data_IF_626418301637
#
_entry.id   IF_626418301637
#
_cell.length_a   1.000
_cell.length_b   1.000
_cell.length_c   1.000
_cell.angle_alpha   90.00
_cell.angle_beta   90.00
_cell.angle_gamma   90.00
#
_symmetry.space_group_name_H-M   'P 1'
#
loop_
_entity.id
_entity.type
_entity.pdbx_description
1 polymer ?
#
# COMPACT_ATOMS: atom_id res chain seq x y z
N UNK A 1 63.23 -29.35 32.08
CA UNK A 1 62.77 -28.52 30.72
C UNK A 1 61.28 -29.35 30.69
N UNK A 2 60.51 -28.96 30.69
CA UNK A 2 59.11 -29.08 29.74
C UNK A 2 58.63 -28.18 28.91
N UNK A 3 58.24 -29.45 27.60
CA UNK A 3 58.16 -29.24 26.37
C UNK A 3 56.57 -28.65 26.51
N UNK A 4 55.73 -27.69 26.08
CA UNK A 4 54.78 -26.97 26.02
C UNK A 4 53.97 -27.39 24.53
N UNK A 5 53.03 -27.91 25.22
CA UNK A 5 51.90 -28.25 23.83
C UNK A 5 50.92 -27.64 23.64
N UNK A 6 50.98 -26.74 22.74
CA UNK A 6 50.05 -25.83 21.56
C UNK A 6 49.05 -26.34 21.36
N UNK A 7 47.90 -26.57 21.78
CA UNK A 7 46.56 -26.79 21.17
C UNK A 7 46.25 -25.80 20.26
N UNK A 8 45.96 -25.66 18.97
CA UNK A 8 45.12 -24.72 18.42
C UNK A 8 44.02 -24.75 18.21
N UNK A 9 43.66 -23.50 18.58
CA UNK A 9 42.10 -22.83 18.67
C UNK A 9 41.48 -23.09 17.56
N UNK A 10 40.52 -23.90 17.19
CA UNK A 10 39.44 -24.06 16.18
C UNK A 10 38.87 -22.79 16.39
N UNK A 11 38.82 -21.66 15.22
CA UNK A 11 38.10 -20.64 14.89
C UNK A 11 37.01 -21.00 14.14
N UNK A 12 35.92 -21.43 14.53
CA UNK A 12 35.04 -21.64 13.53
C UNK A 12 34.28 -20.39 13.05
N UNK A 13 34.11 -20.10 11.50
CA UNK A 13 34.16 -18.85 10.96
C UNK A 13 32.17 -19.12 11.50
N UNK A 14 31.59 -17.54 11.79
CA UNK A 14 30.08 -17.85 11.72
C UNK A 14 29.84 -17.29 10.05
N UNK A 15 29.38 -18.23 10.06
CA UNK A 15 28.36 -17.93 8.73
C UNK A 15 27.22 -17.53 9.09
N UNK A 16 27.02 -16.30 8.96
CA UNK A 16 25.96 -15.71 9.11
C UNK A 16 25.03 -16.17 7.62
N UNK A 17 23.98 -17.12 7.57
CA UNK A 17 22.67 -17.45 6.70
C UNK A 17 21.87 -16.05 6.62
N UNK A 18 22.39 -15.07 5.84
CA UNK A 18 21.55 -13.95 5.53
C UNK A 18 20.83 -15.08 4.71
N UNK A 19 19.80 -15.44 5.40
CA UNK A 19 18.37 -15.97 4.32
C UNK A 19 17.88 -14.66 3.92
N UNK A 20 18.56 -13.86 2.98
CA UNK A 20 18.04 -13.12 1.81
C UNK A 20 16.86 -13.34 1.44
N UNK A 21 15.59 -13.74 1.58
CA UNK A 21 14.85 -13.60 0.62
C UNK A 21 14.59 -12.32 0.01
N UNK A 22 15.27 -12.31 -1.50
CA UNK A 22 15.66 -11.65 -2.21
C UNK A 22 14.40 -12.43 -3.45
N UNK A 23 12.76 -11.82 -2.81
CA UNK A 23 11.73 -12.17 -4.05
C UNK A 23 12.66 -11.23 -5.31
N UNK A 24 13.68 -11.76 -6.10
CA UNK A 24 13.51 -11.68 -7.60
C UNK A 24 12.46 -11.59 -8.30
N UNK A 25 12.11 -10.25 -8.45
CA UNK A 25 11.58 -9.81 -9.00
C UNK A 25 11.60 -10.19 -10.47
N UNK A 26 11.72 -11.44 -10.95
CA UNK A 26 11.84 -11.82 -12.27
C UNK A 26 10.66 -11.60 -13.03
N UNK A 27 10.85 -9.55 -13.41
CA UNK A 27 10.04 -8.94 -14.71
C UNK A 27 10.48 -10.54 -15.99
N UNK A 28 10.06 -10.80 -16.73
CA UNK A 28 9.70 -11.41 -17.42
C UNK A 28 8.82 -10.58 -18.45
N UNK A 29 9.82 -9.63 -19.21
CA UNK A 29 9.48 -8.92 -20.18
C UNK A 29 8.63 -9.97 -21.53
N UNK A 30 7.83 -10.48 -21.15
CA UNK A 30 6.66 -11.13 -21.92
C UNK A 30 5.78 -9.26 -23.11
N UNK A 31 6.33 -9.50 -23.99
CA UNK A 31 5.84 -8.15 -25.31
C UNK A 31 4.38 -9.58 -24.94
N UNK A 32 3.21 -8.60 -24.69
CA UNK A 32 2.26 -8.69 -24.62
C UNK A 32 1.75 -7.57 -25.98
N UNK A 33 1.88 -7.74 -26.93
CA UNK A 33 1.07 -7.35 -28.37
C UNK A 33 -0.42 -7.29 -27.93
N UNK A 34 -0.90 -6.13 -27.63
CA UNK A 34 -2.28 -6.00 -27.46
C UNK A 34 -2.94 -5.59 -28.63
N UNK A 35 -3.58 -6.46 -29.50
CA UNK A 35 -4.41 -6.54 -30.47
C UNK A 35 -5.62 -5.45 -29.86
N UNK A 36 -5.86 -4.19 -30.16
CA UNK A 36 -6.93 -3.53 -29.58
C UNK A 36 -7.93 -3.61 -30.93
N UNK A 37 -9.03 -4.45 -30.30
CA UNK A 37 -10.31 -4.57 -30.93
C UNK A 37 -11.33 -3.59 -30.34
N UNK A 38 -12.03 -2.11 -31.18
CA UNK A 38 -12.57 -1.37 -30.63
C UNK A 38 -14.41 -1.65 -30.11
N UNK A 39 -14.48 -1.81 -28.97
CA UNK A 39 -15.66 -1.79 -28.11
C UNK A 39 -16.86 -0.65 -28.83
N UNK A 40 -17.53 -0.95 -28.93
CA UNK A 40 -18.43 -0.35 -29.62
C UNK A 40 -19.22 0.00 -27.81
N UNK A 41 -19.51 1.82 -28.46
CA UNK A 41 -20.38 2.35 -27.16
C UNK A 41 -21.95 2.56 -27.24
N UNK A 42 -22.62 1.67 -26.46
CA UNK A 42 -23.88 2.26 -27.02
C UNK A 42 -24.39 3.55 -26.37
N UNK A 43 -25.33 4.02 -27.83
CA UNK A 43 -25.81 5.34 -28.01
C UNK A 43 -27.23 4.74 -26.97
N UNK A 44 -27.46 5.86 -26.05
CA UNK A 44 -29.11 6.27 -25.60
C UNK A 44 -29.25 7.86 -25.93
N UNK A 45 -30.66 6.77 -26.45
CA UNK A 45 -31.67 7.90 -27.58
C UNK A 45 -32.43 8.90 -26.72
N UNK A 46 -32.40 10.55 -26.71
CA UNK A 46 -33.00 11.41 -26.24
C UNK A 46 -34.83 10.92 -26.22
N UNK A 47 -35.21 11.56 -25.04
CA UNK A 47 -36.19 11.10 -24.76
C UNK A 47 -36.43 13.10 -24.35
N UNK A 48 -37.27 13.54 -25.42
CA UNK A 48 -37.79 14.93 -25.18
C UNK A 48 -39.03 15.02 -24.16
N UNK A 49 -39.26 15.68 -23.40
CA UNK A 49 -40.64 16.12 -22.55
C UNK A 49 -41.00 17.25 -22.42
N UNK A 50 -41.79 18.15 -23.23
CA UNK A 50 -41.78 19.61 -23.40
C UNK A 50 -42.82 20.05 -22.00
N UNK A 51 -42.92 20.81 -21.24
CA UNK A 51 -43.65 21.26 -20.67
C UNK A 51 -43.94 22.96 -20.41
N UNK A 52 -44.77 23.97 -21.03
CA UNK A 52 -45.55 25.00 -20.93
C UNK A 52 -45.48 25.94 -19.84
N UNK A 53 -45.53 27.05 -20.21
CA UNK A 53 -45.21 28.05 -18.62
C UNK A 53 -46.92 28.15 -18.28
N UNK A 54 -46.61 28.82 -17.05
CA UNK A 54 -47.00 29.33 -16.41
C UNK A 54 -46.99 31.27 -15.96
N UNK A 55 -47.87 31.64 -15.75
CA UNK A 55 -48.18 32.98 -16.20
C UNK A 55 -47.80 33.91 -14.81
N UNK A 56 -47.37 35.19 -15.23
CA UNK A 56 -46.45 35.86 -13.71
C UNK A 56 -47.72 36.58 -12.94
N UNK A 57 -47.85 37.07 -12.00
CA UNK A 57 -48.81 38.16 -11.85
C UNK A 57 -48.22 38.80 -10.85
N UNK A 58 -47.97 40.31 -10.72
CA UNK A 58 -47.29 41.38 -9.87
C UNK A 58 -47.02 41.88 -8.74
N UNK A 59 -45.48 42.02 -8.34
CA UNK A 59 -45.08 42.56 -7.35
C UNK A 59 -45.93 43.78 -6.44
N UNK A 60 -45.99 43.82 -5.13
CA UNK A 60 -45.73 45.89 -4.68
C UNK A 60 -44.56 46.07 -4.28
N UNK A 61 -44.77 47.54 -4.63
CA UNK A 61 -43.41 48.44 -4.43
C UNK A 61 -42.77 48.63 -3.21
N UNK A 62 -42.29 48.37 -2.59
CA UNK A 62 -41.59 48.54 -1.46
C UNK A 62 -40.30 49.59 -1.61
N UNK A 63 -40.60 50.63 -0.60
CA UNK A 63 -39.37 51.70 -0.24
C UNK A 63 -38.05 51.79 0.12
N UNK A 64 -37.38 51.74 -0.52
CA UNK A 64 -35.90 51.87 -0.09
C UNK A 64 -35.56 52.48 1.53
N UNK A 65 -34.91 51.70 2.47
CA UNK A 65 -34.37 51.83 3.09
C UNK A 65 -32.87 51.73 3.49
N UNK A 66 -32.09 52.73 3.33
CA UNK A 66 -30.32 52.67 3.42
C UNK A 66 -29.69 51.59 4.02
N UNK A 67 -28.88 50.62 3.53
CA UNK A 67 -28.04 49.69 4.14
C UNK A 67 -26.93 50.01 4.26
N UNK A 68 -26.68 49.58 5.32
CA UNK A 68 -25.59 49.60 5.96
C UNK A 68 -24.28 48.35 5.45
N UNK A 69 -23.22 48.82 5.59
CA UNK A 69 -22.11 48.05 4.10
C UNK A 69 -22.04 46.71 4.97
N UNK A 70 -22.77 45.97 4.00
CA UNK A 70 -22.06 44.51 4.60
C UNK A 70 -20.63 44.58 5.00
N UNK A 71 -20.78 43.17 5.50
CA UNK A 71 -18.99 42.89 5.37
C UNK A 71 -18.54 41.96 4.25
N UNK A 72 -17.29 42.39 3.64
CA UNK A 72 -17.02 41.40 2.37
C UNK A 72 -17.13 40.44 2.67
N UNK A 73 -17.17 38.97 2.17
CA UNK A 73 -17.31 37.48 2.41
C UNK A 73 -15.71 37.57 2.60
N UNK A 74 -15.14 36.92 3.79
CA UNK A 74 -14.02 36.34 4.25
C UNK A 74 -14.09 35.17 3.16
N UNK A 75 -12.97 34.89 2.09
CA UNK A 75 -13.00 33.83 1.36
C UNK A 75 -13.23 32.48 3.03
N UNK A 76 -13.17 31.91 2.64
CA UNK A 76 -13.37 30.20 3.04
C UNK A 76 -12.12 29.35 2.74
N UNK A 77 -11.39 29.64 3.66
CA UNK A 77 -10.05 28.46 3.65
C UNK A 77 -10.41 27.46 2.66
N UNK A 78 -9.85 27.71 1.43
CA UNK A 78 -9.62 26.37 0.75
C UNK A 78 -9.27 25.11 1.26
N UNK A 79 -10.22 24.09 1.16
CA UNK A 79 -10.29 22.61 1.87
C UNK A 79 -8.51 22.23 0.86
N UNK A 80 -7.72 22.10 1.91
CA UNK A 80 -6.05 21.73 1.48
C UNK A 80 -6.41 20.22 0.46
N UNK A 81 -6.10 19.95 -0.54
CA UNK A 81 -6.12 18.58 -1.07
C UNK A 81 -5.58 17.96 -0.12
N UNK A 82 -5.90 16.52 0.19
CA UNK A 82 -4.73 15.17 0.43
C UNK A 82 -3.42 15.16 0.30
N UNK A 83 -3.47 15.46 -1.08
CA UNK A 83 -1.98 15.15 -2.03
C UNK A 83 -1.33 16.88 -2.29
N UNK A 84 -2.17 17.60 -1.06
CA UNK A 84 -1.29 19.05 -1.26
C UNK A 84 -1.60 19.89 -2.72
N UNK A 85 -0.40 20.92 -2.75
CA UNK A 85 -0.16 21.34 -4.00
C UNK A 85 0.79 20.86 -4.89
N UNK A 86 0.61 20.37 -6.39
CA UNK A 86 1.30 19.92 -7.31
C UNK A 86 1.76 20.96 -8.46
N UNK A 87 1.13 22.29 -8.19
CA UNK A 87 2.34 22.88 -9.06
C UNK A 87 3.54 23.55 -8.47
N UNK A 88 3.62 23.32 -7.06
CA UNK A 88 5.22 23.59 -6.81
C UNK A 88 6.13 22.63 -6.42
N UNK A 89 6.44 21.41 -7.36
CA UNK A 89 6.85 20.22 -7.40
C UNK A 89 7.72 20.66 -8.82
N UNK A 90 9.34 20.49 -8.45
CA UNK A 90 10.31 20.85 -8.92
C UNK A 90 10.27 19.65 -10.54
N UNK A 91 10.29 20.61 -11.60
CA UNK A 91 10.55 19.49 -12.53
C UNK A 91 12.31 18.19 -12.26
N UNK A 92 11.56 17.14 -12.75
CA UNK A 92 12.73 16.08 -12.86
C UNK A 92 14.33 16.45 -13.76
N UNK A 93 15.08 16.66 -12.97
CA UNK A 93 16.65 16.54 -13.73
C UNK A 93 16.87 15.02 -14.15
N UNK A 94 16.41 13.80 -13.42
CA UNK A 94 16.73 12.68 -14.02
C UNK A 94 14.88 11.63 -14.14
N UNK A 95 14.45 10.96 -14.01
CA UNK A 95 13.54 10.35 -14.37
C UNK A 95 12.41 10.78 -13.85
N UNK A 96 12.39 11.40 -12.45
CA UNK A 96 11.14 11.46 -11.81
C UNK A 96 11.29 12.04 -10.70
N UNK A 97 10.70 13.19 -9.65
CA UNK A 97 10.62 14.17 -8.70
C UNK A 97 9.75 13.37 -7.67
N UNK A 98 10.24 12.59 -6.97
CA UNK A 98 9.44 12.05 -5.63
C UNK A 98 9.44 12.94 -4.67
N UNK A 99 8.30 13.53 -4.16
CA UNK A 99 7.66 14.61 -3.08
C UNK A 99 7.11 13.83 -1.66
N UNK A 100 7.84 13.61 -0.72
CA UNK A 100 7.44 13.09 0.43
C UNK A 100 6.13 13.85 1.19
N UNK A 101 5.15 13.44 1.85
CA UNK A 101 4.37 14.27 2.23
C UNK A 101 3.85 14.20 3.62
N UNK A 102 3.81 14.80 4.28
CA UNK A 102 3.34 14.47 5.89
C UNK A 102 1.45 14.41 5.63
N UNK A 103 1.47 13.32 6.70
CA UNK A 103 -0.18 12.93 6.60
C UNK A 103 -0.21 12.28 7.82
N UNK A 104 0.76 12.77 8.73
CA UNK A 104 0.31 12.65 10.73
C UNK A 104 -0.77 13.38 10.93
N UNK A 105 -1.32 14.06 10.55
CA UNK A 105 -2.23 14.56 11.03
C UNK A 105 -1.96 15.91 12.37
N UNK A 106 -0.52 16.37 12.14
CA UNK A 106 0.31 17.50 13.20
C UNK A 106 0.87 16.92 14.19
N UNK A 107 0.98 15.05 14.53
CA UNK A 107 1.68 14.00 15.62
C UNK A 107 2.60 14.89 16.10
N UNK A 108 3.74 15.15 13.79
CA UNK A 108 5.13 14.85 14.06
C UNK A 108 4.99 16.20 12.74
N UNK A 109 6.21 16.98 13.16
CA UNK A 109 6.33 18.26 12.54
C UNK A 109 7.02 17.51 11.10
N UNK A 110 7.46 18.15 10.26
CA UNK A 110 8.06 17.92 9.11
C UNK A 110 9.53 17.27 9.32
N UNK A 111 10.25 18.08 10.33
CA UNK A 111 11.18 18.11 11.09
C UNK A 111 11.58 16.40 11.71
N UNK A 112 10.47 15.79 12.25
CA UNK A 112 10.86 14.68 12.62
C UNK A 112 9.72 13.16 11.74
N UNK A 113 9.33 13.72 10.36
CA UNK A 113 9.15 12.95 9.64
C UNK A 113 10.51 12.96 8.42
N UNK A 114 11.00 11.32 8.12
CA UNK A 114 12.16 11.05 7.34
C UNK A 114 12.19 10.02 6.82
N UNK A 115 12.84 10.19 5.75
CA UNK A 115 13.26 9.35 4.44
C UNK A 115 14.13 9.03 4.52
N UNK A 116 14.64 7.19 4.03
CA UNK A 116 15.88 6.86 4.05
C UNK A 116 16.09 6.25 2.66
N UNK A 117 17.19 6.07 1.73
CA UNK A 117 17.29 5.60 0.45
C UNK A 117 18.96 6.14 0.00
N UNK A 118 19.27 4.43 -0.45
CA UNK A 118 20.75 4.61 -1.09
C UNK A 118 21.98 5.56 0.10
N UNK A 119 21.33 5.25 0.88
CA UNK A 119 22.33 5.54 2.13
C UNK A 119 22.20 7.00 2.67
N UNK A 120 21.32 7.53 2.35
CA UNK A 120 21.15 8.98 2.38
C UNK A 120 20.19 9.05 3.34
N UNK A 121 19.52 9.78 4.80
CA UNK A 121 18.53 9.70 5.26
C UNK A 121 18.46 11.05 5.62
N UNK A 122 17.49 11.60 5.51
CA UNK A 122 16.72 13.26 5.92
C UNK A 122 15.71 13.08 6.30
N UNK A 123 14.83 14.16 6.91
CA UNK A 123 14.17 15.26 7.39
C UNK A 123 13.34 15.80 5.96
N UNK A 124 12.34 15.54 5.87
CA UNK A 124 11.02 16.43 5.05
C UNK A 124 11.16 17.88 5.23
N UNK A 125 11.47 18.19 6.40
CA UNK A 125 12.09 19.75 6.41
C UNK A 125 13.46 20.35 5.55
N UNK A 126 14.29 19.36 5.53
CA UNK A 126 15.98 19.55 4.86
C UNK A 126 15.45 19.33 3.58
N UNK A 127 14.76 18.18 3.48
CA UNK A 127 14.70 17.37 1.78
C UNK A 127 13.23 17.13 1.75
N UNK A 128 12.73 17.54 1.43
CA UNK A 128 11.29 17.53 0.86
C UNK A 128 11.02 16.64 -0.70
N UNK A 129 11.96 16.48 -1.26
CA UNK A 129 12.03 16.00 -2.70
C UNK A 129 12.77 15.46 -2.63
N UNK A 130 13.01 14.17 -3.70
CA UNK A 130 14.24 13.65 -4.38
C UNK A 130 14.09 12.89 -5.82
N UNK A 131 14.77 13.54 -6.66
CA UNK A 131 15.28 13.80 -7.64
C UNK A 131 15.61 12.14 -7.97
N UNK A 132 14.55 11.16 -9.05
CA UNK A 132 15.24 9.88 -8.69
C UNK A 132 15.79 9.46 -10.17
N UNK A 133 16.67 8.86 -10.03
CA UNK A 133 17.84 8.41 -11.03
C UNK A 133 17.05 7.17 -11.51
N UNK A 134 17.15 7.01 -12.95
CA UNK A 134 17.22 5.56 -13.84
C UNK A 134 18.06 4.50 -13.10
N UNK A 135 17.91 2.91 -13.30
CA UNK A 135 18.02 2.31 -12.98
C UNK A 135 18.30 1.93 -11.40
N UNK A 136 17.09 2.90 -10.41
CA UNK A 136 17.28 2.90 -8.71
C UNK A 136 16.13 1.48 -8.42
N UNK A 137 16.32 0.89 -7.46
CA UNK A 137 15.18 -0.09 -7.05
C UNK A 137 15.53 -0.71 -5.96
N UNK A 138 14.91 -0.79 -5.21
CA UNK A 138 14.53 -1.58 -3.54
C UNK A 138 13.43 -0.85 -3.08
N UNK A 139 14.23 -0.31 -1.88
CA UNK A 139 12.86 -0.27 -0.20
C UNK A 139 13.77 1.22 0.00
N UNK A 140 12.43 2.45 -0.14
CA UNK A 140 12.98 3.77 0.43
C UNK A 140 11.84 3.17 1.58
N UNK A 141 12.60 3.58 2.77
CA UNK A 141 12.28 3.40 4.29
C UNK A 141 11.73 5.30 4.59
N UNK A 142 10.57 4.59 5.58
CA UNK A 142 10.04 6.45 5.90
C UNK A 142 10.03 6.39 7.78
N UNK A 143 10.46 7.02 8.52
CA UNK A 143 10.55 6.72 9.85
C UNK A 143 9.49 8.38 10.58
N UNK A 144 9.01 7.66 11.52
CA UNK A 144 8.46 8.87 12.04
C UNK A 144 9.30 9.23 13.71
N UNK A 145 9.54 10.56 14.35
CA UNK A 145 10.05 10.46 15.33
C UNK A 145 12.10 10.85 15.85
N UNK A 146 12.46 9.62 14.86
CA UNK A 146 13.87 9.93 14.60
C UNK A 146 13.88 8.97 13.36
N UNK A 147 15.35 9.12 12.78
CA UNK A 147 15.73 8.54 11.54
C UNK A 147 16.56 7.00 12.00
N UNK A 148 16.12 6.91 13.16
CA UNK A 148 16.57 4.95 13.28
C UNK A 148 14.89 4.53 14.03
N UNK A 149 14.50 5.31 14.12
CA UNK A 149 12.91 5.19 14.94
C UNK A 149 12.23 3.81 14.56
N UNK A 150 11.94 3.09 15.84
CA UNK A 150 10.44 2.05 15.45
C UNK A 150 9.08 1.86 14.96
N UNK A 151 8.72 3.33 14.29
CA UNK A 151 7.77 4.02 13.72
C UNK A 151 7.90 3.85 12.22
N UNK A 152 8.39 2.93 11.52
CA UNK A 152 8.80 2.89 10.04
C UNK A 152 8.41 1.89 9.43
N UNK A 153 8.10 2.16 8.39
CA UNK A 153 7.87 1.51 7.01
C UNK A 153 8.74 1.76 6.07
N UNK A 154 8.07 1.12 4.60
CA UNK A 154 8.55 1.88 3.31
C UNK A 154 8.06 1.23 2.03
N UNK A 155 8.30 1.71 0.81
CA UNK A 155 7.60 1.44 -0.11
C UNK A 155 8.56 0.51 -0.83
N UNK A 156 8.10 0.16 -1.86
CA UNK A 156 9.18 -0.62 -2.95
C UNK A 156 9.12 -0.25 -4.49
N UNK A 157 9.99 -0.17 -4.99
CA UNK A 157 9.94 0.16 -6.29
C UNK A 157 11.39 -0.59 -7.03
N UNK A 158 11.15 -0.01 -8.76
CA UNK A 158 12.35 -0.43 -9.69
C UNK A 158 11.52 1.14 -10.56
N UNK A 159 12.79 1.53 -11.11
CA UNK A 159 12.83 2.71 -11.74
C UNK A 159 13.80 2.44 -13.20
N UNK A 160 13.04 2.53 -14.43
CA UNK A 160 14.07 2.30 -15.61
C UNK A 160 14.29 3.72 -15.91
N UNK A 161 14.98 3.44 -17.51
CA UNK A 161 15.07 5.08 -17.84
C UNK A 161 13.92 6.10 -18.39
N UNK A 162 12.76 5.37 -18.40
CA UNK A 162 11.16 6.36 -18.49
C UNK A 162 10.37 4.94 -18.29
N UNK A 163 9.98 4.99 -16.65
CA UNK A 163 9.36 3.76 -16.62
C UNK A 163 9.52 3.68 -14.64
N UNK A 164 8.46 3.64 -14.38
CA UNK A 164 8.71 4.10 -12.70
C UNK A 164 7.48 2.19 -12.54
N UNK A 165 8.13 1.77 -11.69
CA UNK A 165 7.51 0.76 -10.88
C UNK A 165 7.44 0.37 -9.40
N UNK A 166 6.15 0.41 -8.79
CA UNK A 166 6.34 0.89 -7.52
C UNK A 166 5.13 -0.12 -6.68
N UNK A 167 5.59 -0.03 -5.86
CA UNK A 167 4.10 -0.87 -4.42
C UNK A 167 4.02 0.34 -3.11
N UNK A 168 2.94 0.56 -2.49
CA UNK A 168 2.95 -0.04 -0.72
C UNK A 168 3.06 -1.66 -1.12
N UNK A 169 3.66 -1.95 0.26
CA UNK A 169 3.18 -3.37 0.61
C UNK A 169 2.86 -3.20 2.05
N UNK A 170 2.65 -4.84 2.44
CA UNK A 170 1.65 -4.98 3.73
C UNK A 170 2.32 -6.97 3.82
N UNK A 171 2.86 -6.96 3.21
CA UNK A 171 3.97 -8.60 2.99
C UNK A 171 4.54 -9.15 4.01
N UNK A 172 5.13 -8.16 4.80
CA UNK A 172 5.82 -8.25 5.76
C UNK A 172 5.43 -7.79 7.27
N UNK A 173 4.00 -6.79 7.67
CA UNK A 173 3.30 -6.15 7.99
C UNK A 173 2.89 -4.51 7.81
N UNK A 174 2.42 -3.79 8.44
CA UNK A 174 1.62 -2.40 8.88
C UNK A 174 2.60 -1.77 9.94
N UNK A 175 3.31 -0.96 9.63
CA UNK A 175 4.25 0.10 10.27
C UNK A 175 3.88 2.18 10.77
N UNK A 176 3.30 2.32 8.79
CA UNK A 176 2.82 3.52 8.68
C UNK A 176 1.40 3.11 7.70
N UNK A 177 1.38 4.37 7.75
CA UNK A 177 0.09 4.57 7.05
C UNK A 177 0.61 4.83 5.74
N UNK A 178 0.78 4.34 4.39
CA UNK A 178 1.46 4.82 3.33
C UNK A 178 0.98 4.62 1.73
N UNK A 179 0.57 5.75 1.41
CA UNK A 179 0.06 6.16 0.09
C UNK A 179 0.54 6.54 -1.14
N UNK A 180 0.87 6.44 -2.37
CA UNK A 180 1.19 6.77 -3.73
C UNK A 180 0.22 7.63 -4.30
N UNK A 181 0.96 8.50 -5.05
CA UNK A 181 -0.02 8.88 -6.49
C UNK A 181 1.01 9.46 -7.30
N UNK A 182 1.33 8.53 -8.69
CA UNK A 182 1.88 8.73 -9.56
C UNK A 182 1.17 9.85 -10.81
N UNK A 183 1.70 10.34 -11.13
CA UNK A 183 1.61 10.95 -12.17
C UNK A 183 2.65 11.32 -12.98
N UNK A 184 2.42 10.96 -14.59
CA UNK A 184 3.21 10.91 -15.75
C UNK A 184 2.59 12.16 -16.89
N UNK A 185 3.85 12.54 -17.75
CA UNK A 185 3.11 13.52 -18.91
C UNK A 185 2.31 13.44 -19.24
N UNK A 186 1.96 12.13 -20.05
CA UNK A 186 0.70 11.90 -20.53
C UNK A 186 -0.64 12.03 -20.20
N UNK A 187 -0.37 12.39 -18.75
CA UNK A 187 -1.36 12.87 -18.38
C UNK A 187 -2.32 11.54 -17.19
N UNK A 188 -1.56 10.35 -17.34
CA UNK A 188 -1.97 9.53 -16.30
C UNK A 188 -1.84 10.11 -15.18
N UNK A 189 -2.56 9.64 -13.99
CA UNK A 189 -2.64 9.76 -12.36
C UNK A 189 -3.72 8.55 -11.55
N UNK A 190 -2.68 7.88 -11.16
CA UNK A 190 -2.89 6.66 -10.10
C UNK A 190 -2.64 6.77 -9.01
N UNK A 191 -3.40 6.68 -7.80
CA UNK A 191 -3.41 6.39 -6.30
C UNK A 191 -3.57 5.37 -6.01
N UNK A 192 -2.33 4.65 -5.18
CA UNK A 192 -2.68 3.36 -4.33
C UNK A 192 -2.23 3.46 -2.80
N UNK A 193 -2.76 2.35 -1.92
CA UNK A 193 -1.85 2.20 -0.25
C UNK A 193 -3.29 2.50 0.05
N UNK A 194 -3.18 3.04 1.90
CA UNK A 194 -4.21 3.45 2.57
C UNK A 194 -5.25 4.14 1.83
N UNK A 195 -6.49 4.61 2.44
CA UNK A 195 -7.43 5.51 1.96
C UNK A 195 -7.19 6.65 2.68
N UNK A 196 -7.97 7.87 2.70
CA UNK A 196 -7.95 8.90 3.07
C UNK A 196 -8.71 9.11 4.79
N UNK A 197 -9.69 7.76 4.96
CA UNK A 197 -9.93 7.37 6.23
C UNK A 197 -9.11 7.11 6.87
N UNK A 198 -8.06 5.99 6.56
CA UNK A 198 -7.86 5.50 7.13
C UNK A 198 -6.52 6.17 7.62
N UNK A 199 -6.49 7.63 7.04
CA UNK A 199 -5.02 8.37 7.27
C UNK A 199 -5.77 9.29 8.28
N UNK A 200 -7.17 9.49 8.00
CA UNK A 200 -7.46 10.85 9.40
C UNK A 200 -8.21 9.99 10.64
N UNK A 201 -7.77 8.58 10.83
CA UNK A 201 -7.69 8.05 12.26
C UNK A 201 -6.25 7.79 13.11
N UNK A 202 -6.79 8.38 14.22
CA UNK A 202 -5.61 8.18 15.12
C UNK A 202 -5.04 6.63 14.83
N UNK A 203 -3.18 6.39 14.80
CA UNK A 203 -2.97 5.07 15.24
C UNK A 203 -3.65 4.02 15.98
N UNK A 204 -3.65 4.44 17.07
CA UNK A 204 -4.73 3.85 18.25
C UNK A 204 -5.74 3.08 17.74
N UNK A 205 -6.45 3.57 16.82
CA UNK A 205 -7.82 3.61 16.08
C UNK A 205 -7.33 2.64 15.41
N UNK A 206 -6.53 2.50 14.24
CA UNK A 206 -6.18 1.89 13.58
C UNK A 206 -6.26 0.12 13.96
N UNK A 207 -5.24 0.27 15.17
CA UNK A 207 -5.03 -1.33 15.91
C UNK A 207 -6.24 -1.76 16.17
N UNK A 208 -6.93 -0.56 17.18
CA UNK A 208 -8.44 -1.42 17.84
C UNK A 208 -8.87 -1.98 16.55
N UNK A 209 -9.17 -1.02 15.39
CA UNK A 209 -10.37 -1.04 13.97
C UNK A 209 -9.73 -3.01 13.28
N UNK A 210 -8.14 -3.07 13.71
CA UNK A 210 -7.68 -4.47 12.92
C UNK A 210 -8.36 -5.37 13.63
N UNK A 211 -8.43 -5.26 15.11
CA UNK A 211 -8.63 -6.12 15.86
C UNK A 211 -10.35 -6.50 16.48
N UNK A 212 -11.01 -5.53 16.15
CA UNK A 212 -12.34 -5.40 15.87
C UNK A 212 -13.13 -6.44 14.49
N UNK A 213 -12.26 -6.18 13.51
CA UNK A 213 -12.59 -6.73 11.85
C UNK A 213 -12.13 -7.62 11.78
N UNK A 214 -11.41 -8.59 12.23
CA UNK A 214 -10.62 -9.80 12.11
C UNK A 214 -11.03 -10.44 12.60
N UNK A 215 -11.01 -12.02 12.28
CA UNK A 215 -11.43 -13.36 13.30
C UNK A 215 -10.54 -13.09 14.30
N UNK A 216 -10.63 -14.29 15.18
CA UNK A 216 -9.89 -14.27 16.62
C UNK A 216 -8.52 -14.59 16.65
N UNK A 217 -8.35 -15.75 15.71
CA UNK A 217 -6.85 -15.72 15.01
C UNK A 217 -5.85 -15.04 14.87
N UNK A 218 -6.77 -13.95 14.17
CA UNK A 218 -5.67 -12.74 13.56
C UNK A 218 -5.60 -11.48 14.91
N UNK A 219 -6.57 -11.24 15.45
CA UNK A 219 -6.41 -10.09 17.22
C UNK A 219 -5.48 -9.92 17.50
N UNK A 220 -4.30 -10.99 17.71
CA UNK A 220 -3.11 -10.99 18.72
C UNK A 220 -1.77 -10.59 18.12
N UNK A 221 -2.49 -10.66 16.58
CA UNK A 221 -1.15 -9.61 15.54
C UNK A 221 -1.18 -7.97 16.37
N UNK A 222 -2.22 -7.24 16.27
CA UNK A 222 -2.03 -6.12 16.66
C UNK A 222 -1.59 -5.59 18.05
N UNK A 223 -1.42 -6.69 18.68
CA UNK A 223 -1.52 -6.68 20.18
C UNK A 223 0.70 -6.68 20.49
N UNK A 224 1.23 -7.61 19.90
CA UNK A 224 2.78 -8.82 19.70
C UNK A 224 3.73 -7.67 19.50
N UNK A 225 3.56 -6.71 18.71
CA UNK A 225 4.32 -5.61 18.52
C UNK A 225 4.00 -4.05 18.65
N UNK A 226 2.54 -3.38 19.48
CA UNK A 226 2.09 -2.42 19.52
C UNK A 226 2.94 -1.65 20.91
N UNK A 227 2.96 -0.47 20.40
CA UNK A 227 2.26 0.14 19.46
C UNK A 227 3.28 0.14 17.86
N UNK A 228 4.35 -0.16 17.40
CA UNK A 228 4.96 -0.18 16.67
C UNK A 228 4.34 -0.71 15.18
N UNK A 229 3.92 -2.04 15.19
CA UNK A 229 3.92 -3.07 14.36
C UNK A 229 2.80 -3.79 14.13
N UNK A 230 1.98 -4.41 12.96
CA UNK A 230 1.42 -6.00 13.25
C UNK A 230 1.97 -6.38 12.24
N UNK A 231 2.36 -7.69 12.46
CA UNK A 231 3.17 -8.03 11.57
C UNK A 231 2.47 -9.01 10.95
N UNK A 232 2.73 -9.24 9.41
CA UNK A 232 2.14 -10.13 8.71
C UNK A 232 2.02 -11.51 9.13
N UNK A 233 1.08 -12.61 8.84
CA UNK A 233 0.49 -13.82 9.86
C UNK A 233 1.74 -14.73 9.54
N UNK A 234 2.53 -14.97 8.21
CA UNK A 234 3.19 -15.79 7.61
C UNK A 234 4.66 -15.58 8.31
N UNK A 235 4.45 -14.21 9.16
CA UNK A 235 6.20 -14.15 10.23
C UNK A 235 5.96 -14.66 11.49
N UNK A 236 4.34 -14.29 12.08
CA UNK A 236 3.99 -14.94 13.24
C UNK A 236 3.77 -16.43 13.97
N UNK A 237 4.75 -16.01 15.20
CA UNK A 237 4.52 -17.69 15.97
C UNK A 237 3.55 -18.80 16.20
N UNK A 238 2.71 -17.96 16.18
CA UNK A 238 1.22 -18.72 16.61
C UNK A 238 0.85 -19.38 15.05
N UNK A 239 1.26 -18.85 13.91
CA UNK A 239 0.73 -19.43 12.44
C UNK A 239 1.97 -20.47 11.95
N UNK A 240 3.23 -20.63 12.48
CA UNK A 240 4.54 -21.05 12.04
C UNK A 240 3.57 -22.78 13.22
N UNK A 241 4.87 -23.50 12.97
CA UNK A 241 4.64 -25.11 13.54
C UNK A 241 5.09 -25.09 14.54
N UNK A 242 4.19 -25.80 15.59
CA UNK A 242 3.96 -26.00 16.53
C UNK A 242 2.94 -24.56 17.48
N UNK A 243 2.62 -23.62 17.00
CA UNK A 243 2.01 -22.28 17.33
C UNK A 243 0.53 -22.50 17.71
N UNK A 244 -0.29 -21.82 18.10
CA UNK A 244 -1.50 -22.14 18.85
C UNK A 244 -2.50 -22.19 16.99
N UNK A 245 -2.03 -22.05 16.12
CA UNK A 245 -2.95 -21.62 14.62
C UNK A 245 -1.79 -22.35 13.45
N UNK A 246 -1.45 -23.12 14.17
CA UNK A 246 -0.23 -24.24 12.90
C UNK A 246 -1.38 -24.54 12.00
N UNK A 247 -2.26 -24.84 12.37
CA UNK A 247 -2.93 -25.84 11.62
C UNK A 247 -4.14 -25.55 10.57
N UNK A 248 -4.48 -24.02 10.84
CA UNK A 248 -4.92 -22.69 10.06
C UNK A 248 -5.89 -23.16 8.90
N UNK A 249 -4.73 -23.57 7.69
CA UNK A 249 -4.97 -23.50 6.50
C UNK A 249 -5.15 -25.37 6.37
N UNK A 250 -4.40 -26.45 7.44
CA UNK A 250 -3.80 -27.61 6.54
C UNK A 250 -5.00 -28.35 6.04
N UNK A 251 -6.37 -28.51 6.71
CA UNK A 251 -7.49 -29.12 5.52
C UNK A 251 -7.95 -28.72 4.45
N UNK A 252 -7.93 -27.30 4.01
CA UNK A 252 -8.53 -26.78 3.23
C UNK A 252 -7.31 -26.59 2.24
N UNK A 253 -5.90 -26.64 2.71
CA UNK A 253 -4.55 -26.60 1.40
C UNK A 253 -4.67 -28.40 1.01
N UNK A 254 -4.52 -29.37 2.03
CA UNK A 254 -4.57 -30.55 1.10
C UNK A 254 -5.68 -31.09 0.66
N UNK A 255 -7.02 -30.64 0.84
CA UNK A 255 -8.39 -30.60 0.20
C UNK A 255 -8.03 -30.41 -1.41
N UNK A 256 -7.29 -29.37 -1.42
CA UNK A 256 -6.61 -28.45 -2.78
C UNK A 256 -5.47 -28.82 -3.26
N UNK A 257 -4.87 -30.38 -2.94
CA UNK A 257 -3.67 -30.66 -3.58
C UNK A 257 -2.09 -29.95 -2.14
N UNK A 258 -2.39 -28.88 -1.12
CA UNK A 258 -1.02 -28.48 -0.84
C UNK A 258 -0.86 -29.32 0.07
N UNK A 259 0.27 -29.84 0.25
CA UNK A 259 0.78 -30.28 1.94
C UNK A 259 2.37 -29.08 2.44
N UNK A 260 1.25 -27.84 2.60
CA UNK A 260 2.48 -26.89 3.32
C UNK A 260 1.84 -25.85 4.74
N UNK A 261 2.82 -25.89 5.78
CA UNK A 261 2.26 -25.34 6.79
C UNK A 261 1.81 -24.04 6.95
N UNK A 262 0.72 -23.47 7.59
CA UNK A 262 0.54 -22.60 7.34
C UNK A 262 1.05 -20.46 7.39
N UNK A 263 1.77 -20.99 7.71
CA UNK A 263 3.21 -20.02 7.68
C UNK A 263 3.30 -19.67 5.66
N UNK A 264 3.29 -21.14 5.41
CA UNK A 264 4.23 -20.88 4.09
C UNK A 264 3.35 -20.86 3.06
N UNK A 265 1.63 -21.00 3.62
CA UNK A 265 0.58 -20.41 2.72
C UNK A 265 0.81 -19.01 2.68
N UNK A 266 0.58 -18.38 3.93
CA UNK A 266 0.35 -16.65 4.20
C UNK A 266 1.50 -16.52 3.51
N UNK A 267 3.00 -17.13 3.25
CA UNK A 267 4.12 -16.07 3.14
C UNK A 267 4.61 -16.81 1.43
N UNK A 268 3.33 -17.53 0.75
CA UNK A 268 3.42 -17.95 -0.46
C UNK A 268 5.03 -18.62 -0.47
N UNK A 269 5.56 -19.35 0.69
CA UNK A 269 6.60 -19.75 0.57
C UNK A 269 6.60 -21.85 0.11
N UNK A 270 7.88 -22.44 0.48
CA UNK A 270 7.86 -23.61 0.36
C UNK A 270 7.51 -24.02 -1.48
N UNK A 271 6.27 -24.72 -1.40
CA UNK A 271 5.60 -25.10 -2.84
C UNK A 271 5.05 -24.20 -3.34
N UNK A 272 4.90 -23.28 -2.90
CA UNK A 272 3.72 -22.04 -3.46
C UNK A 272 4.47 -21.05 -4.05
N UNK A 273 6.30 -20.84 -3.77
CA UNK A 273 6.91 -19.72 -4.67
C UNK A 273 7.47 -19.61 -6.00
N UNK A 274 6.81 -20.86 -6.21
CA UNK A 274 6.33 -21.14 -7.78
C UNK A 274 5.21 -20.87 -8.55
N UNK A 275 3.94 -20.74 -7.51
CA UNK A 275 2.36 -21.41 -7.62
C UNK A 275 2.30 -20.01 -7.49
N UNK A 276 1.85 -18.58 -8.11
CA UNK A 276 1.77 -17.71 -7.82
C UNK A 276 -0.22 -17.96 -7.51
N UNK A 277 -0.85 -18.06 -8.85
CA UNK A 277 -2.45 -18.68 -8.53
C UNK A 277 -2.51 -19.70 -7.52
N UNK A 278 -2.16 -20.30 -7.42
CA UNK A 278 -2.56 -21.45 -6.31
C UNK A 278 -2.62 -20.64 -4.69
N UNK A 279 -1.30 -19.98 -4.39
CA UNK A 279 -0.96 -19.36 -3.45
C UNK A 279 -2.11 -18.09 -3.27
N UNK A 280 -2.55 -17.40 -4.00
CA UNK A 280 -3.17 -16.21 -4.06
C UNK A 280 -4.52 -16.79 -3.92
N UNK A 281 -4.71 -18.40 -4.53
CA UNK A 281 -6.66 -18.48 -3.98
C UNK A 281 -6.58 -19.22 -2.82
N UNK A 282 -5.42 -19.90 -2.10
CA UNK A 282 -5.42 -20.32 -1.07
C UNK A 282 -5.75 -18.89 -0.21
N UNK A 283 -5.30 -18.07 -0.07
CA UNK A 283 -4.95 -16.81 0.69
C UNK A 283 -6.63 -16.00 0.78
N UNK A 284 -6.85 -16.03 -0.34
CA UNK A 284 -8.70 -15.52 -0.64
C UNK A 284 -9.30 -16.88 -0.37
N UNK A 285 -9.66 -17.58 0.14
CA UNK A 285 -10.84 -19.24 -0.03
C UNK A 285 -11.42 -19.49 -1.13
N UNK A 286 -10.70 -19.29 -1.95
CA UNK A 286 -11.20 -19.42 -3.34
C UNK A 286 -10.19 -20.73 -4.27
N UNK A 287 -9.45 -21.40 -3.57
CA UNK A 287 -8.70 -22.54 -4.48
C UNK A 287 -10.01 -23.95 -4.41
N UNK A 288 -10.19 -24.19 -5.82
CA UNK A 288 -10.98 -25.22 -6.24
C UNK A 288 -12.26 -24.73 -6.91
N UNK A 289 -12.22 -23.38 -6.74
CA UNK A 289 -13.62 -22.68 -7.53
C UNK A 289 -13.26 -22.18 -8.82
N UNK A 290 -14.39 -22.53 -9.75
CA UNK A 290 -14.40 -21.51 -11.13
C UNK A 290 -13.93 -20.55 -11.14
N UNK A 291 -14.20 -19.37 -10.31
CA UNK A 291 -14.02 -18.53 -10.15
C UNK A 291 -12.98 -17.70 -9.53
N UNK A 292 -11.90 -17.84 -9.79
CA UNK A 292 -10.05 -18.20 -8.74
C UNK A 292 -10.38 -16.44 -9.10
N UNK A 293 -10.61 -15.70 -9.93
CA UNK A 293 -9.72 -14.02 -10.62
C UNK A 293 -11.16 -13.09 -10.06
N UNK A 294 -12.23 -13.55 -9.39
CA UNK A 294 -13.45 -13.03 -9.83
C UNK A 294 -13.34 -12.34 -8.11
N UNK A 295 -12.89 -11.25 -7.38
CA UNK A 295 -12.62 -10.54 -6.04
C UNK A 295 -13.77 -10.32 -5.29
N UNK A 296 -14.81 -10.64 -6.14
CA UNK A 296 -16.31 -10.68 -5.07
C UNK A 296 -16.38 -11.97 -4.92
N UNK A 297 -15.78 -12.96 -4.52
CA UNK A 297 -15.92 -14.43 -4.43
C UNK A 297 -14.70 -14.26 -3.06
N UNK A 298 -13.90 -13.39 -3.59
CA UNK A 298 -12.47 -13.80 -2.20
C UNK A 298 -13.00 -13.50 -0.83
N UNK A 299 -12.46 -13.72 0.04
CA UNK A 299 -12.58 -13.63 1.58
C UNK A 299 -14.36 -13.94 2.06
N UNK A 300 -15.00 -15.12 1.64
CA UNK A 300 -16.16 -15.40 1.92
C UNK A 300 -16.30 -16.71 2.92
N UNK A 301 -15.48 -17.13 3.23
CA UNK A 301 -14.94 -18.28 4.06
C UNK A 301 -13.79 -18.33 4.64
N UNK A 302 -13.56 -18.79 6.07
CA UNK A 302 -12.69 -19.56 6.37
C UNK A 302 -11.93 -21.04 6.41
N UNK A 303 -10.73 -21.24 6.06
CA UNK A 303 -10.16 -20.12 5.94
C UNK A 303 -9.42 -19.16 5.34
N UNK A 304 -8.93 -17.97 5.61
CA UNK A 304 -8.27 -17.02 4.78
C UNK A 304 -7.32 -16.34 5.22
N UNK A 305 -6.73 -15.47 4.15
CA UNK A 305 -5.85 -14.20 4.65
C UNK A 305 -6.89 -13.04 5.27
N UNK A 306 -7.10 -13.15 6.34
CA UNK A 306 -8.23 -12.31 7.05
C UNK A 306 -7.05 -10.94 7.44
N UNK A 307 -6.16 -10.79 7.57
CA UNK A 307 -5.35 -9.85 7.52
C UNK A 307 -5.16 -8.92 6.35
N UNK A 308 -4.60 -9.87 4.86
CA UNK A 308 -4.51 -9.02 3.47
C UNK A 308 -5.96 -8.58 3.59
N UNK A 309 -7.27 -9.41 3.85
CA UNK A 309 -8.62 -8.52 3.61
C UNK A 309 -8.91 -7.32 4.65
N UNK A 310 -8.15 -7.22 5.77
CA UNK A 310 -8.44 -5.80 6.41
C UNK A 310 -7.58 -4.78 5.65
N UNK A 311 -6.40 -5.14 4.97
CA UNK A 311 -5.84 -3.95 4.50
C UNK A 311 -6.38 -3.73 3.42
N UNK A 312 -7.20 -4.54 2.41
CA UNK A 312 -7.89 -4.25 0.91
C UNK A 312 -9.09 -3.45 1.28
N UNK A 313 -9.99 -3.69 2.47
CA UNK A 313 -11.31 -3.10 2.77
C UNK A 313 -10.95 -1.77 3.08
N UNK A 314 -9.58 -1.06 3.48
CA UNK A 314 -9.08 0.23 3.83
C UNK A 314 -8.01 0.65 3.11
N UNK A 315 -8.12 0.29 1.68
CA UNK A 315 -7.12 0.64 0.71
C UNK A 315 -7.68 1.40 -0.13
N UNK A 316 -7.22 2.12 -1.22
CA UNK A 316 -7.98 3.09 -2.19
C UNK A 316 -8.29 1.73 -3.06
N UNK A 317 -9.31 2.13 -3.81
CA UNK A 317 -10.04 1.12 -4.66
C UNK A 317 -9.89 -0.12 -4.05
N UNK A 318 -9.60 -0.57 -2.75
CA UNK A 318 -9.66 -1.82 -2.26
C UNK A 318 -8.52 -3.04 -3.08
N UNK A 319 -7.86 -2.39 -2.91
CA UNK A 319 -6.04 -2.75 -3.72
C UNK A 319 -5.16 -2.76 -2.73
N UNK A 320 -4.52 -3.56 -2.37
CA UNK A 320 -3.74 -3.76 -1.36
C UNK A 320 -2.35 -4.74 -1.09
N UNK A 321 -1.88 -4.57 -1.08
CA UNK A 321 -0.57 -6.13 -1.28
C UNK A 321 -0.02 -6.59 0.13
N UNK A 322 -1.07 -7.54 0.41
CA UNK A 322 -1.59 -8.20 1.69
C UNK A 322 -0.31 -9.45 1.86
N UNK A 323 -0.29 -10.15 0.85
CA UNK A 323 0.86 -11.26 0.95
C UNK A 323 1.33 -11.41 -0.51
N UNK A 324 2.59 -12.72 -0.77
CA UNK A 324 3.54 -12.12 -1.60
C UNK A 324 1.92 -12.69 -2.94
N UNK A 325 2.49 -12.21 -4.20
CA UNK A 325 1.63 -13.20 -5.31
C UNK A 325 -0.26 -12.20 -5.11
N UNK A 326 -0.52 -11.48 -4.34
CA UNK A 326 -1.69 -10.24 -3.97
C UNK A 326 -1.60 -9.70 -5.29
N UNK A 327 -0.66 -9.37 -5.87
CA UNK A 327 -0.81 -9.01 -7.50
C UNK A 327 -1.42 -10.01 -8.53
N UNK A 328 -1.52 -10.77 -8.33
CA UNK A 328 -2.85 -12.10 -9.05
C UNK A 328 -3.87 -11.18 -8.96
N UNK A 329 -4.57 -11.81 -10.05
CA UNK A 329 -5.95 -10.81 -10.65
C UNK A 329 -5.58 -8.86 -10.28
N UNK A 330 -5.16 -8.55 -10.32
CA UNK A 330 -4.68 -7.06 -10.18
C UNK A 330 -5.38 -6.52 -9.11
N UNK A 331 -4.89 -7.08 -7.70
CA UNK A 331 -5.45 -6.93 -6.46
C UNK A 331 -4.43 -6.25 -5.59
N UNK A 332 -3.17 -5.74 -5.82
CA UNK A 332 -2.45 -5.03 -5.47
C UNK A 332 -2.16 -3.65 -5.83
N UNK A 333 -1.63 -3.08 -4.61
CA UNK A 333 -1.49 -1.43 -4.66
C UNK A 333 -0.19 -1.27 -5.71
N UNK A 334 0.02 -2.03 -7.22
CA UNK A 334 1.23 -1.51 -7.68
C UNK A 334 0.82 -0.83 -8.48
N UNK A 335 2.03 0.25 -8.84
CA UNK A 335 1.40 0.98 -10.22
C UNK A 335 2.61 1.15 -10.97
N UNK A 336 2.86 0.81 -12.33
CA UNK A 336 3.46 0.69 -13.28
C UNK A 336 3.14 1.58 -14.54
N UNK A 337 3.64 2.66 -14.70
CA UNK A 337 3.55 3.93 -15.82
C UNK A 337 5.24 4.05 -16.31
N UNK A 338 5.13 3.74 -17.62
CA UNK A 338 6.22 4.83 -18.50
C UNK A 338 5.68 6.62 -18.39
N UNK A 339 7.17 7.20 -18.94
CA UNK A 339 7.18 8.62 -18.60
C UNK A 339 6.70 9.53 -17.77
N UNK A 340 7.38 9.24 -16.32
CA UNK A 340 7.05 9.10 -15.00
C UNK A 340 6.84 11.00 -14.74
N UNK A 341 6.44 11.70 -14.52
CA UNK A 341 6.81 13.19 -13.83
C UNK A 341 7.00 13.39 -12.90
N UNK A 342 6.12 12.86 -11.92
CA UNK A 342 6.32 12.87 -9.86
C UNK A 342 5.19 11.62 -9.76
N UNK A 343 6.22 11.58 -8.30
CA UNK A 343 5.70 11.02 -7.40
C UNK A 343 5.28 11.72 -6.09
N UNK A 344 4.29 11.35 -5.63
CA UNK A 344 4.07 11.78 -4.25
C UNK A 344 3.63 10.57 -3.36
N UNK A 345 4.61 10.53 -1.87
CA UNK A 345 4.19 9.19 -1.12
C UNK A 345 3.72 10.10 -0.12
N UNK A 346 2.51 9.64 0.79
CA UNK A 346 1.90 10.10 1.94
C UNK A 346 2.20 9.57 3.14
N UNK A 347 2.62 9.94 4.05
CA UNK A 347 3.59 9.23 4.84
C UNK A 347 2.20 9.31 6.44
N UNK A 348 1.81 8.75 6.94
CA UNK A 348 0.48 8.77 8.26
C UNK A 348 1.06 8.07 9.21
N UNK A 349 0.45 8.48 10.65
CA UNK A 349 0.31 7.99 11.88
C UNK A 349 -0.53 6.97 12.02
#
# INVERSE_FOLDING_TARGET
MPTGTHRPTRRFPLVWVFAAVTALLMIAVAGYAFLSSPAAVPVFADGTSSAAPVAASPAPVQTSKSAKPTPKPSKSPKKVSFWGDTSTIPAAKNVLTVKILNRTNGKYPDSKVYWSFNGQTHSIAEQPYFDMPANSAGRMYFYLGSPTGQYKDFIEFTVGPDVFNGNTTRVDGFGLKLALRLHAHDGYDTQVGEDQATFAEDRSATFQRFQNEVPTEFKHLATVQAPYYIPAPGSDSAFRTGGQYANYFTSYAQANGVNEPTSNIFGCAGSMAGNPNMCAALNRHVAGQSQQSDPSQYYKAAPANYYAKFWHDHAINHLAYGFPYDDVAGQSSFISHGDPQYLLVAVGW
#
